data_IF_573430176355
#
_entry.id   IF_573430176355
#
_cell.length_a   1.000
_cell.length_b   1.000
_cell.length_c   1.000
_cell.angle_alpha   90.00
_cell.angle_beta   90.00
_cell.angle_gamma   90.00
#
_symmetry.space_group_name_H-M   'P 1'
#
loop_
_entity.id
_entity.type
_entity.pdbx_description
1 polymer ?
#
# COMPACT_ATOMS: atom_id res chain seq x y z
N UNK A 1 -27.38 -1.99 8.47
CA UNK A 1 -28.13 -3.27 7.61
C UNK A 1 -27.77 -4.09 7.71
N UNK A 2 -28.11 -5.18 7.24
CA UNK A 2 -27.50 -6.40 6.94
C UNK A 2 -27.19 -7.28 5.66
N UNK A 3 -26.19 -7.69 5.64
CA UNK A 3 -26.05 -8.45 4.02
C UNK A 3 -27.07 -9.01 3.88
N UNK A 4 -26.67 -9.33 2.64
CA UNK A 4 -28.13 -10.38 1.62
C UNK A 4 -27.41 -11.98 2.18
N UNK A 5 -27.89 -12.93 1.83
CA UNK A 5 -28.06 -14.07 2.01
C UNK A 5 -26.70 -14.70 1.29
N UNK A 6 -25.39 -15.42 1.88
CA UNK A 6 -24.73 -15.91 1.50
C UNK A 6 -24.22 -17.21 2.13
N UNK A 7 -23.97 -18.19 1.46
CA UNK A 7 -23.09 -19.35 1.89
C UNK A 7 -21.73 -18.92 2.84
N UNK A 8 -21.48 -19.86 3.19
CA UNK A 8 -20.01 -19.38 3.93
C UNK A 8 -18.74 -20.72 4.11
N UNK A 9 -17.97 -20.60 3.78
CA UNK A 9 -16.96 -21.83 3.46
C UNK A 9 -15.77 -21.20 4.34
N UNK A 10 -15.05 -21.87 5.52
CA UNK A 10 -13.79 -21.96 6.19
C UNK A 10 -12.63 -22.61 5.19
N UNK A 11 -11.89 -21.86 4.40
CA UNK A 11 -10.79 -23.01 3.82
C UNK A 11 -9.88 -22.61 5.05
N UNK A 12 -9.29 -24.05 4.75
CA UNK A 12 -7.56 -24.40 6.08
C UNK A 12 -6.60 -24.58 5.02
N UNK A 13 -6.47 -24.49 3.52
CA UNK A 13 -5.53 -24.23 2.86
C UNK A 13 -5.68 -23.51 1.41
N UNK A 14 -4.70 -23.16 0.49
CA UNK A 14 -4.92 -22.45 -0.43
C UNK A 14 -5.83 -23.42 -1.50
N UNK A 15 -5.70 -24.79 -1.22
CA UNK A 15 -6.07 -25.42 -2.56
C UNK A 15 -7.46 -25.39 -2.20
N UNK A 16 -8.40 -25.61 -1.23
CA UNK A 16 -9.67 -25.55 -0.84
C UNK A 16 -10.35 -24.19 -0.76
N UNK A 17 -9.69 -22.95 -0.88
CA UNK A 17 -9.58 -21.86 -1.22
C UNK A 17 -10.24 -21.69 -2.56
N UNK A 18 -8.97 -22.01 -3.34
CA UNK A 18 -9.25 -21.65 -5.18
C UNK A 18 -10.26 -22.81 -5.31
N UNK A 19 -10.48 -24.19 -4.39
CA UNK A 19 -11.54 -24.88 -5.20
C UNK A 19 -13.06 -24.13 -5.14
N UNK A 20 -13.54 -23.74 -4.11
CA UNK A 20 -14.32 -22.71 -3.42
C UNK A 20 -14.82 -21.65 -4.41
N UNK A 21 -13.48 -20.76 -4.92
CA UNK A 21 -13.52 -20.00 -5.84
C UNK A 21 -14.10 -20.73 -7.29
N UNK A 22 -14.38 -21.74 -7.63
CA UNK A 22 -15.09 -22.53 -8.69
C UNK A 22 -16.50 -21.96 -8.92
N UNK A 23 -16.77 -21.50 -7.37
CA UNK A 23 -18.32 -21.41 -7.42
C UNK A 23 -19.01 -20.15 -7.96
N UNK A 24 -19.86 -19.94 -8.75
CA UNK A 24 -20.52 -18.66 -8.93
C UNK A 24 -20.50 -17.60 -8.18
N UNK A 25 -20.25 -16.01 -8.34
CA UNK A 25 -20.77 -15.59 -7.50
C UNK A 25 -19.56 -15.77 -5.80
N UNK A 26 -18.91 -16.42 -5.96
CA UNK A 26 -17.71 -16.46 -4.94
C UNK A 26 -16.91 -15.23 -4.39
N UNK A 27 -16.83 -15.13 -3.30
CA UNK A 27 -15.35 -13.78 -3.10
C UNK A 27 -14.76 -14.34 -1.85
N UNK A 28 -13.66 -13.82 -2.39
CA UNK A 28 -12.63 -14.33 -0.29
C UNK A 28 -12.59 -12.98 0.31
N UNK A 29 -13.00 -13.52 1.81
CA UNK A 29 -12.85 -12.58 2.74
C UNK A 29 -11.62 -13.39 3.79
N UNK A 30 -10.72 -12.22 3.80
CA UNK A 30 -9.50 -12.26 4.62
C UNK A 30 -9.73 -11.53 6.04
N UNK A 31 -9.15 -10.32 6.18
CA UNK A 31 -10.04 -9.62 7.35
C UNK A 31 -11.19 -9.40 7.60
N UNK A 32 -11.72 -8.55 6.86
CA UNK A 32 -13.16 -8.24 6.37
C UNK A 32 -13.33 -6.87 6.74
N UNK A 33 -12.36 -6.09 6.45
CA UNK A 33 -12.70 -4.45 7.00
C UNK A 33 -13.24 -3.85 6.19
N UNK A 34 -13.21 -3.98 5.20
CA UNK A 34 -13.88 -3.38 3.58
C UNK A 34 -14.71 -4.36 3.09
N UNK A 35 -14.84 -5.15 2.98
CA UNK A 35 -15.80 -6.02 2.44
C UNK A 35 -17.11 -6.42 3.48
N UNK A 36 -17.13 -6.69 4.77
CA UNK A 36 -18.29 -6.75 5.37
C UNK A 36 -18.72 -5.39 5.54
N UNK A 37 -18.42 -4.06 5.75
CA UNK A 37 -19.07 -2.91 5.22
C UNK A 37 -19.98 -3.05 4.02
N UNK A 38 -19.37 -2.99 2.51
CA UNK A 38 -19.91 -3.03 0.95
C UNK A 38 -20.74 -4.29 1.65
N UNK A 39 -20.90 -5.31 2.13
CA UNK A 39 -22.00 -6.10 2.39
C UNK A 39 -23.00 -6.02 3.64
N UNK A 40 -22.90 -4.54 4.24
CA UNK A 40 -23.57 -4.78 5.14
C UNK A 40 -24.87 -3.35 3.68
N UNK A 41 -24.02 -2.36 3.06
CA UNK A 41 -24.74 -1.63 2.34
C UNK A 41 -25.22 -2.40 0.93
N UNK A 42 -25.33 -3.58 0.93
CA UNK A 42 -25.40 -4.23 -0.05
C UNK A 42 -24.59 -3.82 -1.86
N UNK A 43 -23.67 -2.91 -1.63
CA UNK A 43 -22.25 -2.77 -2.16
C UNK A 43 -21.95 -3.87 -3.18
N UNK A 44 -21.75 -4.90 -2.32
CA UNK A 44 -21.01 -6.43 -2.51
C UNK A 44 -22.44 -7.24 -1.92
N UNK A 45 -22.61 -8.46 -3.09
CA UNK A 45 -23.17 -9.50 -2.64
C UNK A 45 -23.32 -10.82 -3.34
N UNK A 46 -22.00 -11.39 -2.65
CA UNK A 46 -21.53 -12.86 -3.43
C UNK A 46 -22.42 -13.88 -2.58
N UNK A 47 -22.16 -15.09 -3.36
CA UNK A 47 -23.23 -16.01 -3.05
C UNK A 47 -22.75 -16.89 -2.14
N UNK A 48 -21.54 -16.82 -2.10
CA UNK A 48 -20.51 -17.58 -1.32
C UNK A 48 -19.47 -16.91 -0.97
N UNK A 49 -19.61 -17.06 0.34
CA UNK A 49 -17.89 -15.99 1.11
C UNK A 49 -16.88 -16.96 1.66
N UNK A 50 -15.84 -17.35 1.48
CA UNK A 50 -14.10 -18.01 1.29
C UNK A 50 -13.96 -17.29 2.27
N UNK A 51 -13.38 -18.10 3.35
CA UNK A 51 -12.49 -17.19 4.56
C UNK A 51 -11.70 -18.05 4.44
N UNK A 52 -10.59 -17.40 4.23
CA UNK A 52 -8.66 -17.71 4.18
C UNK A 52 -8.52 -17.29 5.47
N UNK A 53 -8.68 -16.81 6.29
CA UNK A 53 -7.69 -16.36 7.48
C UNK A 53 -7.50 -17.33 8.88
N UNK A 54 -7.52 -18.92 7.80
CA UNK A 54 -6.76 -19.78 9.21
C UNK A 54 -5.63 -20.56 7.89
N UNK A 55 -5.60 -19.82 7.15
CA UNK A 55 -4.65 -20.51 6.23
C UNK A 55 -3.08 -19.72 6.38
N UNK A 56 -2.47 -20.88 7.55
CA UNK A 56 -1.24 -20.06 8.05
C UNK A 56 -0.41 -19.79 7.19
N UNK A 57 0.29 -20.65 6.05
CA UNK A 57 0.85 -20.49 5.25
C UNK A 57 1.00 -18.56 4.26
N UNK A 58 -0.50 -18.49 4.68
CA UNK A 58 -0.54 -16.86 3.94
C UNK A 58 0.19 -15.24 4.94
N UNK A 59 0.00 -16.17 6.36
CA UNK A 59 0.63 -15.22 7.24
C UNK A 59 2.10 -15.06 8.04
N UNK A 60 2.94 -15.57 6.98
CA UNK A 60 4.13 -15.88 7.24
C UNK A 60 5.38 -13.94 6.70
N UNK A 61 5.92 -13.91 7.23
CA UNK A 61 7.14 -12.96 7.19
C UNK A 61 8.33 -13.32 7.32
N UNK A 62 8.80 -13.55 6.20
CA UNK A 62 10.29 -14.14 5.87
C UNK A 62 11.33 -13.12 5.26
N UNK A 63 12.78 -12.81 5.64
CA UNK A 63 13.49 -12.47 5.08
C UNK A 63 14.25 -13.50 4.22
N UNK A 64 14.61 -13.10 2.78
CA UNK A 64 14.88 -14.09 1.87
C UNK A 64 16.14 -13.33 1.57
N UNK A 65 17.75 -13.42 1.06
CA UNK A 65 18.64 -12.50 0.29
C UNK A 65 18.09 -10.77 0.45
N UNK A 66 18.06 -10.71 -0.75
CA UNK A 66 17.72 -9.30 -0.93
C UNK A 66 16.53 -8.54 -0.69
N UNK A 67 15.47 -9.65 -0.29
CA UNK A 67 14.33 -9.66 -0.20
C UNK A 67 13.66 -9.74 1.13
N UNK A 68 12.11 -9.04 1.38
CA UNK A 68 11.32 -9.26 1.97
C UNK A 68 10.28 -9.50 1.62
N UNK A 69 9.48 -11.05 2.15
CA UNK A 69 8.19 -11.63 1.63
C UNK A 69 7.10 -11.42 2.94
N UNK A 70 6.04 -11.07 2.71
CA UNK A 70 5.05 -10.82 3.41
C UNK A 70 4.13 -11.86 2.91
N UNK A 71 3.56 -12.72 3.73
CA UNK A 71 1.96 -13.29 3.11
C UNK A 71 0.71 -12.33 3.23
N UNK A 72 -0.01 -12.83 2.34
CA UNK A 72 -1.33 -11.79 2.12
C UNK A 72 -2.05 -11.65 3.21
N UNK A 73 -2.13 -12.60 4.29
CA UNK A 73 -2.74 -12.25 5.62
C UNK A 73 -1.64 -11.90 6.53
N UNK A 74 -0.75 -11.28 6.79
CA UNK A 74 -0.15 -10.58 7.50
C UNK A 74 -1.16 -9.03 7.89
N UNK A 75 -1.56 -9.56 8.73
CA UNK A 75 -2.29 -7.91 9.56
C UNK A 75 -1.73 -6.64 9.87
N UNK A 76 -2.11 -5.54 9.23
CA UNK A 76 -1.27 -3.92 9.86
C UNK A 76 -0.65 -4.34 11.02
N UNK A 77 -1.29 -4.69 11.91
CA UNK A 77 -0.81 -4.91 13.37
C UNK A 77 0.58 -5.50 13.53
N UNK A 78 0.98 -7.13 12.98
CA UNK A 78 1.67 -7.87 12.65
C UNK A 78 2.71 -7.12 11.97
N UNK A 79 2.17 -6.47 10.86
CA UNK A 79 3.10 -5.69 10.20
C UNK A 79 3.98 -4.71 10.90
N UNK A 80 3.45 -3.61 11.96
CA UNK A 80 3.89 -2.56 12.81
C UNK A 80 4.82 -3.22 13.65
N UNK A 81 4.32 -4.44 14.19
CA UNK A 81 5.29 -4.87 15.25
C UNK A 81 6.39 -6.05 15.03
N UNK A 82 6.42 -6.20 13.78
CA UNK A 82 7.66 -6.86 12.86
C UNK A 82 8.79 -6.71 12.99
N UNK A 83 10.04 -7.40 14.05
CA UNK A 83 11.41 -7.02 13.90
C UNK A 83 11.96 -6.66 12.44
N UNK A 84 11.37 -7.74 11.65
CA UNK A 84 12.17 -7.99 10.31
C UNK A 84 11.57 -6.52 9.58
N UNK A 85 9.86 -6.10 9.55
CA UNK A 85 9.82 -5.15 8.63
C UNK A 85 10.74 -3.97 9.56
N UNK A 86 10.44 -3.52 10.65
CA UNK A 86 11.14 -2.43 11.45
C UNK A 86 12.69 -2.38 11.12
N UNK A 87 13.34 -3.18 10.80
CA UNK A 87 14.96 -3.79 10.47
C UNK A 87 14.86 -3.26 8.98
N UNK A 88 14.11 -3.77 8.10
CA UNK A 88 14.51 -3.42 6.56
C UNK A 88 13.79 -2.39 5.89
N UNK A 89 12.65 -2.38 6.28
CA UNK A 89 11.21 -1.25 5.48
C UNK A 89 10.99 -0.50 7.07
N UNK A 90 11.13 0.27 7.87
CA UNK A 90 10.66 1.04 8.74
C UNK A 90 9.82 1.88 8.43
N UNK A 91 9.59 2.27 7.10
CA UNK A 91 8.68 2.95 6.64
C UNK A 91 6.92 2.17 6.85
N UNK A 92 7.00 1.22 5.95
CA UNK A 92 5.79 -0.02 6.89
C UNK A 92 5.58 0.27 7.84
N UNK A 93 6.00 -0.02 9.13
CA UNK A 93 5.77 0.10 10.23
C UNK A 93 5.53 1.76 10.66
N UNK A 94 5.74 2.53 10.09
CA UNK A 94 5.35 3.90 10.68
C UNK A 94 3.91 4.27 10.26
N UNK A 95 4.24 4.17 8.75
CA UNK A 95 3.06 4.51 8.03
C UNK A 95 1.84 3.91 8.33
N UNK A 96 1.84 2.52 8.58
CA UNK A 96 0.46 1.63 9.07
C UNK A 96 0.01 2.29 10.43
N UNK A 97 0.96 2.88 11.31
CA UNK A 97 0.31 3.45 12.68
C UNK A 97 -0.94 4.42 12.60
N UNK A 98 -0.64 4.75 11.22
CA UNK A 98 -1.90 5.92 10.96
C UNK A 98 -2.99 5.18 10.59
N UNK A 99 -2.91 3.60 10.21
CA UNK A 99 -3.98 3.14 8.98
C UNK A 99 -5.50 2.84 10.27
N UNK A 100 -6.43 3.20 10.22
CA UNK A 100 -7.72 3.46 11.11
C UNK A 100 -6.89 2.97 12.53
N UNK A 101 -8.02 2.38 13.30
CA UNK A 101 -7.82 1.88 14.57
C UNK A 101 -7.48 0.78 14.95
N UNK A 102 -7.04 0.24 15.98
CA UNK A 102 -6.25 -0.72 16.45
C UNK A 102 -7.59 -1.95 16.32
N UNK A 103 -7.86 -2.20 16.68
CA UNK A 103 -9.35 -3.07 16.42
C UNK A 103 -9.33 -3.38 15.22
N UNK A 104 -9.44 -2.25 13.92
CA UNK A 104 -9.46 -2.42 12.68
C UNK A 104 -7.94 -3.37 12.24
N UNK A 105 -6.42 -2.80 12.35
CA UNK A 105 -5.08 -3.52 12.39
C UNK A 105 -5.02 -4.36 12.88
N UNK A 106 -5.84 -5.07 13.31
CA UNK A 106 -5.50 -6.60 14.14
C UNK A 106 -6.45 -7.44 12.99
N UNK A 107 -7.55 -7.23 12.39
CA UNK A 107 -7.96 -8.15 11.28
C UNK A 107 -7.71 -7.73 10.11
N UNK A 108 -7.47 -6.32 9.53
CA UNK A 108 -7.21 -5.68 8.35
C UNK A 108 -6.06 -6.40 7.85
N UNK A 109 -5.56 -7.16 6.70
CA UNK A 109 -4.63 -7.53 5.88
C UNK A 109 -3.89 -7.05 4.72
N UNK A 110 -2.76 -7.21 4.75
CA UNK A 110 -1.83 -6.61 3.51
C UNK A 110 -2.92 -6.79 1.86
N UNK A 111 -2.93 -8.20 1.90
CA UNK A 111 -4.02 -9.28 0.97
C UNK A 111 -5.34 -8.13 0.56
N UNK A 112 -5.78 -7.82 1.79
CA UNK A 112 -6.94 -7.31 1.47
C UNK A 112 -7.10 -5.89 1.43
N UNK A 113 -6.11 -4.99 2.22
CA UNK A 113 -6.11 -3.64 1.44
C UNK A 113 -5.91 -3.43 -0.06
N UNK A 114 -4.90 -4.60 -0.58
CA UNK A 114 -4.40 -4.66 -2.15
C UNK A 114 -5.44 -4.95 -3.11
N UNK A 115 -6.03 -6.14 -2.58
CA UNK A 115 -7.07 -6.45 -3.11
C UNK A 115 -8.29 -5.16 -3.67
N UNK A 116 -8.15 -4.67 -2.29
CA UNK A 116 -9.65 -3.57 -2.53
C UNK A 116 -8.91 -2.60 -3.43
N UNK A 117 -7.72 -2.34 -3.57
CA UNK A 117 -7.53 -1.35 -4.27
C UNK A 117 -7.66 0.17 -3.73
N UNK A 118 -8.07 0.61 -2.85
CA UNK A 118 -8.64 2.15 -2.14
C UNK A 118 -7.26 3.18 -2.59
N UNK A 119 -7.36 4.23 -3.42
CA UNK A 119 -6.53 4.75 -3.71
C UNK A 119 -5.50 5.46 -2.65
N UNK A 120 -6.50 6.33 -1.52
CA UNK A 120 -6.30 6.40 -0.02
C UNK A 120 -5.67 5.45 0.68
N UNK A 121 -5.58 4.47 0.57
CA UNK A 121 -5.37 3.49 1.77
C UNK A 121 -3.40 3.69 1.56
N UNK A 122 -2.87 3.30 2.78
CA UNK A 122 -1.48 3.42 3.04
C UNK A 122 -0.36 1.90 2.23
N UNK A 123 -1.24 0.96 2.19
CA UNK A 123 -0.80 -0.21 1.61
C UNK A 123 -0.29 -0.08 0.59
N UNK A 124 -1.24 0.37 -0.51
CA UNK A 124 -1.53 0.46 -1.98
C UNK A 124 -0.40 1.51 -2.05
N UNK A 125 -0.24 2.90 -1.74
CA UNK A 125 1.16 3.41 -1.66
C UNK A 125 2.10 3.11 -1.60
N UNK A 126 2.68 1.72 -0.46
CA UNK A 126 3.61 1.41 0.44
C UNK A 126 4.18 0.56 -1.12
N UNK A 127 3.02 -0.63 -1.70
CA UNK A 127 3.49 -1.32 -2.57
C UNK A 127 4.04 -0.86 -3.06
N UNK A 128 3.46 0.36 -3.96
CA UNK A 128 4.15 0.86 -5.44
C UNK A 128 5.21 1.43 -4.98
N UNK A 129 5.30 2.63 -3.71
CA UNK A 129 6.26 3.03 -3.09
C UNK A 129 7.35 2.57 -3.44
N UNK A 130 7.55 0.72 -2.78
CA UNK A 130 8.56 -0.08 -2.60
C UNK A 130 9.43 -0.69 -3.62
N UNK A 131 8.53 -0.54 -4.68
CA UNK A 131 8.47 -1.10 -5.79
C UNK A 131 8.31 -2.75 -5.46
N UNK A 132 7.20 -2.93 -5.10
CA UNK A 132 7.28 -4.32 -4.62
C UNK A 132 6.26 -5.15 -5.82
N UNK A 133 6.66 -6.77 -5.75
CA UNK A 133 5.96 -7.66 -6.75
C UNK A 133 4.76 -8.60 -6.01
N UNK A 134 3.99 -8.87 -6.36
CA UNK A 134 2.78 -9.25 -5.96
C UNK A 134 3.09 -10.89 -6.01
N UNK A 135 3.10 -11.83 -5.66
CA UNK A 135 2.62 -13.15 -5.95
C UNK A 135 1.25 -13.68 -6.14
N UNK A 136 1.10 -14.24 -7.03
CA UNK A 136 -0.51 -14.41 -7.23
C UNK A 136 -0.65 -15.73 -7.55
N UNK A 137 -1.82 -16.71 -7.07
CA UNK A 137 -1.77 -18.48 -7.07
C UNK A 137 -3.20 -18.57 -7.63
N UNK A 138 -3.37 -19.65 -8.57
CA UNK A 138 -4.37 -20.14 -8.79
C UNK A 138 -4.40 -21.27 -8.87
N UNK A 139 -5.47 -22.50 -9.32
CA UNK A 139 -5.36 -23.85 -9.71
C UNK A 139 -4.20 -24.28 -10.38
N UNK A 140 -4.38 -22.89 -11.71
CA UNK A 140 -3.19 -23.63 -12.88
C UNK A 140 -2.23 -23.45 -12.92
N UNK A 141 -1.67 -22.29 -12.22
CA UNK A 141 -0.19 -21.89 -12.35
C UNK A 141 -0.23 -20.81 -10.65
N UNK A 142 1.17 -20.04 -11.00
CA UNK A 142 1.69 -19.01 -10.30
C UNK A 142 2.04 -18.51 -11.15
N UNK A 143 1.64 -16.74 -11.02
CA UNK A 143 2.31 -15.71 -11.40
C UNK A 143 2.70 -14.71 -10.39
N UNK A 144 3.53 -13.93 -11.38
CA UNK A 144 4.43 -12.85 -10.22
C UNK A 144 4.06 -11.33 -11.17
N UNK A 145 3.50 -10.50 -10.53
CA UNK A 145 3.13 -8.82 -10.77
C UNK A 145 3.83 -8.28 -10.36
N UNK A 146 4.00 -6.94 -11.07
CA UNK A 146 4.98 -5.53 -10.81
C UNK A 146 3.58 -4.84 -10.09
N UNK A 147 4.24 -4.00 -8.99
CA UNK A 147 2.98 -3.28 -8.09
C UNK A 147 1.98 -2.30 -9.57
N UNK A 148 3.24 -1.91 -10.27
CA UNK A 148 2.65 -0.87 -11.24
C UNK A 148 1.32 -0.98 -12.22
N UNK A 149 1.68 -2.70 -12.25
CA UNK A 149 0.55 -3.46 -12.95
C UNK A 149 -0.86 -4.16 -12.66
N UNK A 150 -0.45 -3.87 -10.91
CA UNK A 150 -1.53 -4.63 -10.39
C UNK A 150 -2.66 -3.73 -10.20
N UNK A 151 -2.65 -2.23 -9.78
CA UNK A 151 -3.11 -1.35 -9.77
C UNK A 151 -3.95 -0.55 -10.82
N UNK A 152 -4.99 -1.29 -11.63
CA UNK A 152 -5.64 -0.43 -12.81
C UNK A 152 -6.53 0.36 -12.66
N UNK A 153 -6.93 0.45 -11.65
CA UNK A 153 -7.90 2.03 -11.57
C UNK A 153 -8.35 2.05 -9.70
N UNK A 154 -9.15 2.81 -9.50
CA UNK A 154 -9.56 2.73 -8.06
C UNK A 154 -10.36 1.96 -7.64
N UNK A 155 -10.44 1.37 -6.95
CA UNK A 155 -11.07 -0.38 -6.53
C UNK A 155 -10.80 -1.45 -7.28
N UNK A 156 -9.75 -1.35 -8.35
CA UNK A 156 -9.77 -2.11 -9.64
C UNK A 156 -8.17 -2.67 -9.25
N UNK A 157 -7.97 -3.77 -9.85
CA UNK A 157 -6.76 -4.77 -9.48
C UNK A 157 -6.77 -5.31 -10.84
N UNK A 158 -5.46 -6.04 -11.44
CA UNK A 158 -5.17 -7.20 -12.62
C UNK A 158 -5.61 -8.71 -11.41
N UNK A 159 -6.07 -8.49 -10.62
CA UNK A 159 -6.56 -10.03 -9.70
C UNK A 159 -7.61 -10.57 -11.19
N UNK A 160 -7.67 -11.66 -11.07
CA UNK A 160 -8.37 -12.76 -11.49
C UNK A 160 -9.71 -12.86 -10.81
N UNK A 161 -10.96 -13.25 -11.20
CA UNK A 161 -12.01 -14.33 -10.40
C UNK A 161 -11.51 -15.06 -9.70
N UNK A 162 -10.66 -16.52 -10.40
CA UNK A 162 -10.08 -17.65 -9.54
C UNK A 162 -8.98 -17.66 -9.27
N UNK A 163 -8.20 -16.21 -8.68
CA UNK A 163 -6.88 -15.98 -8.28
C UNK A 163 -7.22 -15.62 -6.60
N UNK A 164 -5.60 -16.24 -5.63
CA UNK A 164 -5.52 -15.38 -4.37
C UNK A 164 -4.23 -14.85 -4.36
N UNK A 165 -4.29 -13.63 -4.17
CA UNK A 165 -2.55 -13.13 -3.81
C UNK A 165 -2.03 -13.90 -2.39
N UNK A 166 -0.83 -14.12 -2.44
CA UNK A 166 -0.16 -15.17 -2.16
C UNK A 166 0.72 -14.55 -0.85
N UNK A 167 1.26 -13.54 -1.63
CA UNK A 167 2.87 -13.13 -0.92
C UNK A 167 2.56 -11.60 -1.84
N UNK A 168 3.53 -10.74 -0.90
CA UNK A 168 4.00 -9.47 -1.29
C UNK A 168 5.50 -9.82 -1.46
N UNK A 169 7.11 -9.70 -2.09
CA UNK A 169 8.10 -9.39 -2.10
C UNK A 169 8.58 -7.75 -2.54
N UNK A 170 9.20 -7.51 -0.91
CA UNK A 170 9.55 -6.17 -1.21
C UNK A 170 11.08 -6.22 -1.19
N UNK A 171 11.85 -4.89 -2.09
CA UNK A 171 13.62 -5.37 -2.35
C UNK A 171 13.52 -4.79 -0.84
N UNK A 172 14.77 -5.08 -0.27
CA UNK A 172 15.95 -4.92 0.87
C UNK A 172 16.05 -3.22 0.51
N UNK A 173 16.24 -2.36 1.16
CA UNK A 173 16.16 -0.78 1.06
C UNK A 173 18.07 -1.42 1.69
N UNK A 174 19.05 -0.44 1.02
CA UNK A 174 20.78 -0.52 1.45
C UNK A 174 20.88 0.52 2.79
N UNK A 175 21.87 0.52 3.71
CA UNK A 175 22.13 1.27 4.60
C UNK A 175 22.51 2.84 4.23
N UNK A 176 22.29 3.10 3.20
CA UNK A 176 22.47 4.61 3.28
C UNK A 176 21.37 5.39 2.47
N UNK A 177 20.22 5.24 2.91
CA UNK A 177 19.46 6.36 2.35
C UNK A 177 18.05 6.55 4.11
N UNK A 178 17.51 7.12 3.53
CA UNK A 178 16.34 8.00 4.30
C UNK A 178 15.20 7.82 3.36
N UNK A 179 13.74 8.11 4.66
CA UNK A 179 12.74 7.83 4.21
C UNK A 179 11.92 8.32 5.10
N UNK A 180 10.55 8.88 4.88
CA UNK A 180 9.56 9.82 5.23
C UNK A 180 7.89 9.09 4.46
N UNK A 181 7.10 9.36 5.40
CA UNK A 181 5.75 9.04 5.21
C UNK A 181 5.42 10.45 6.00
N UNK A 182 4.21 10.84 5.13
CA UNK A 182 3.10 11.81 5.90
C UNK A 182 1.70 11.79 5.02
N UNK A 183 0.85 12.16 6.06
CA UNK A 183 -0.67 11.77 5.62
C UNK A 183 -1.36 13.53 6.13
N UNK A 184 -2.32 13.46 5.17
CA UNK A 184 -3.42 14.83 5.81
C UNK A 184 -4.95 13.91 5.72
N UNK A 185 -5.18 13.77 6.96
CA UNK A 185 -6.47 13.46 7.28
C UNK A 185 -7.57 14.23 7.82
N UNK A 186 -8.88 13.65 7.83
CA UNK A 186 -10.03 14.47 8.20
C UNK A 186 -10.22 14.56 10.01
N UNK A 187 -9.90 13.52 10.50
CA UNK A 187 -9.38 12.18 11.77
C UNK A 187 -8.54 11.08 12.03
N UNK A 188 -7.87 11.22 12.80
CA UNK A 188 -6.98 10.32 13.19
C UNK A 188 -7.50 9.09 13.21
N UNK A 189 -7.30 8.43 11.46
CA UNK A 189 -7.88 6.92 11.35
C UNK A 189 -8.67 6.93 10.11
N UNK A 190 -9.17 8.37 10.01
CA UNK A 190 -9.76 7.91 8.61
C UNK A 190 -9.26 8.01 7.61
N UNK A 191 -9.23 7.90 6.09
CA UNK A 191 -8.64 7.58 4.91
C UNK A 191 -7.92 9.16 4.69
N UNK A 192 -6.98 8.88 4.07
CA UNK A 192 -6.16 10.25 3.49
C UNK A 192 -6.86 10.95 2.72
N UNK A 193 -6.54 12.40 2.95
CA UNK A 193 -7.27 13.13 1.47
C UNK A 193 -5.96 13.47 1.15
N UNK A 194 -4.90 13.10 1.45
CA UNK A 194 -3.37 13.30 0.67
C UNK A 194 -2.64 12.67 1.09
N UNK A 195 -1.75 11.33 0.70
CA UNK A 195 -0.57 10.77 1.60
C UNK A 195 0.19 11.32 0.80
N UNK A 196 1.77 11.08 1.10
CA UNK A 196 2.90 10.74 0.19
C UNK A 196 4.08 10.33 1.14
N UNK A 197 4.53 9.36 0.86
CA UNK A 197 5.97 8.79 0.78
C UNK A 197 7.31 8.54 0.12
N UNK A 198 8.30 8.99 0.66
CA UNK A 198 9.46 9.00 -0.04
C UNK A 198 10.82 8.71 0.45
N UNK A 199 11.77 7.71 -0.29
CA UNK A 199 12.77 6.68 -0.08
C UNK A 199 14.19 7.32 -0.81
N UNK A 200 15.04 7.91 -0.57
CA UNK A 200 15.86 8.88 -0.63
C UNK A 200 17.30 7.91 -0.64
N UNK A 201 17.77 7.38 -1.94
CA UNK A 201 19.34 7.27 -1.57
C UNK A 201 20.05 8.03 -1.54
N UNK A 202 21.33 8.22 -0.69
CA UNK A 202 22.06 9.38 -0.50
C UNK A 202 24.06 8.40 0.00
N UNK A 203 24.57 8.70 -1.73
CA UNK A 203 25.84 8.29 -1.49
C UNK A 203 26.46 10.37 -1.30
N UNK A 204 28.20 10.17 -0.34
CA UNK A 204 28.69 11.51 -0.66
C UNK A 204 28.11 12.64 -0.69
N UNK A 205 27.22 13.05 0.48
CA UNK A 205 26.02 14.15 -0.09
C UNK A 205 25.44 14.29 -0.90
N UNK A 206 25.42 13.26 -1.80
CA UNK A 206 24.20 13.26 -3.57
C UNK A 206 22.87 12.73 -3.49
N UNK A 207 22.18 13.01 -4.06
CA UNK A 207 21.28 11.94 -3.82
C UNK A 207 21.00 10.97 -5.31
N UNK A 208 21.61 10.08 -4.57
CA UNK A 208 21.95 8.69 -6.03
C UNK A 208 20.36 8.63 -6.63
N UNK A 209 19.48 8.14 -5.86
CA UNK A 209 18.30 7.38 -6.48
C UNK A 209 17.35 8.09 -5.47
N UNK A 210 16.14 8.40 -5.65
CA UNK A 210 14.95 8.34 -5.06
C UNK A 210 13.42 7.78 -5.67
N UNK A 211 12.44 7.51 -4.23
CA UNK A 211 11.14 6.46 -5.13
C UNK A 211 10.16 7.86 -4.50
N UNK A 212 9.05 8.58 -4.70
CA UNK A 212 8.47 9.19 -4.31
C UNK A 212 6.80 8.69 -4.66
N UNK A 213 6.48 8.25 -3.81
CA UNK A 213 4.76 7.92 -3.91
C UNK A 213 3.46 8.76 -3.30
N UNK A 214 2.30 9.05 -4.03
CA UNK A 214 1.58 9.34 -3.26
C UNK A 214 0.50 8.79 -3.20
N UNK A 215 -0.53 8.82 -2.65
CA UNK A 215 -1.89 8.30 -2.48
C UNK A 215 -3.08 9.77 -2.53
N UNK A 216 -4.34 9.14 -2.51
CA UNK A 216 -5.09 10.11 -2.87
C UNK A 216 -5.20 11.32 -3.68
N UNK A 217 -4.36 10.89 -4.52
CA UNK A 217 -4.17 11.88 -5.85
C UNK A 217 -4.40 11.52 -7.42
N UNK A 218 -5.06 10.37 -7.42
CA UNK A 218 -5.48 9.85 -8.72
C UNK A 218 -6.33 8.30 -7.94
N UNK A 219 -6.87 8.08 -9.68
CA UNK A 219 -7.56 6.58 -8.94
C UNK A 219 -6.52 5.52 -8.77
N UNK A 220 -5.55 5.54 -8.93
CA UNK A 220 -4.33 4.53 -8.06
C UNK A 220 -3.16 5.38 -7.45
N UNK A 221 -2.65 4.75 -6.51
CA UNK A 221 -1.19 5.63 -6.11
C UNK A 221 -0.08 5.84 -7.54
N UNK A 222 0.44 7.05 -6.73
CA UNK A 222 0.71 7.27 -8.17
C UNK A 222 2.73 7.73 -7.95
N UNK A 223 3.57 7.10 -8.53
CA UNK A 223 4.93 7.41 -8.68
C UNK A 223 5.19 8.67 -9.11
N UNK A 224 6.17 9.44 -8.66
CA UNK A 224 6.24 10.76 -9.06
C UNK A 224 8.00 10.96 -10.00
N UNK A 225 7.86 10.14 -10.79
CA UNK A 225 9.32 9.88 -11.63
C UNK A 225 9.79 11.02 -12.21
N UNK A 226 9.03 12.20 -12.43
CA UNK A 226 8.80 13.39 -12.96
C UNK A 226 10.56 13.86 -11.54
N UNK A 227 9.84 14.22 -10.49
CA UNK A 227 10.53 14.48 -9.14
C UNK A 227 11.70 13.82 -9.23
N UNK A 228 11.54 12.40 -8.90
CA UNK A 228 12.97 11.69 -9.13
C UNK A 228 13.91 11.91 -9.97
N UNK A 229 13.45 12.06 -11.02
CA UNK A 229 14.53 12.45 -11.68
C UNK A 229 14.82 13.87 -11.91
N UNK A 230 14.13 15.01 -11.34
CA UNK A 230 15.09 16.18 -11.18
C UNK A 230 15.84 16.69 -9.61
N UNK A 231 15.79 15.63 -8.72
CA UNK A 231 16.29 15.71 -7.90
C UNK A 231 18.07 14.59 -7.39
N UNK A 232 17.65 13.78 -8.58
CA UNK A 232 18.70 12.49 -8.63
C UNK A 232 19.82 13.72 -9.31
N UNK A 233 21.15 13.59 -8.52
CA UNK A 233 22.11 14.35 -8.38
C UNK A 233 22.31 15.83 -7.71
N UNK A 234 21.44 15.69 -7.12
CA UNK A 234 21.54 16.98 -6.06
C UNK A 234 22.05 16.91 -4.95
N UNK A 235 22.70 17.77 -4.28
CA UNK A 235 23.49 17.68 -2.67
C UNK A 235 21.99 17.60 -1.86
N UNK A 236 22.47 16.80 -1.08
CA UNK A 236 20.97 16.87 0.34
C UNK A 236 21.05 18.51 1.18
N UNK A 237 21.77 19.47 0.98
CA UNK A 237 21.22 20.70 0.86
C UNK A 237 20.22 21.58 -0.38
N UNK A 238 19.70 20.82 -0.93
CA UNK A 238 19.45 21.16 -2.35
C UNK A 238 17.68 21.72 -1.79
N UNK A 239 17.45 23.26 -1.99
CA UNK A 239 16.24 23.67 -1.55
C UNK A 239 15.00 23.16 -2.06
N UNK A 240 14.25 22.13 -1.91
CA UNK A 240 13.20 21.72 -2.65
C UNK A 240 12.12 22.87 -3.20
N UNK A 241 12.12 23.91 -2.56
CA UNK A 241 11.09 25.17 -2.84
C UNK A 241 11.42 25.81 -4.06
N UNK A 242 13.04 25.45 -4.24
CA UNK A 242 13.34 25.54 -6.29
C UNK A 242 12.33 24.80 -6.95
N UNK A 243 11.87 23.87 -6.44
CA UNK A 243 10.95 23.19 -7.80
C UNK A 243 9.55 23.74 -8.06
N UNK A 244 8.89 23.90 -8.49
CA UNK A 244 8.04 24.50 -9.16
C UNK A 244 6.63 23.91 -8.50
N UNK A 245 5.23 23.96 -8.07
CA UNK A 245 4.36 23.49 -7.76
C UNK A 245 3.88 22.85 -8.99
N UNK A 246 3.72 23.13 -10.10
CA UNK A 246 3.29 22.68 -11.64
C UNK A 246 4.14 21.08 -11.72
N UNK A 247 5.37 21.45 -11.47
CA UNK A 247 6.21 20.07 -11.84
C UNK A 247 5.79 19.02 -10.31
N UNK A 248 4.95 18.97 -9.13
CA UNK A 248 4.51 18.11 -8.73
C UNK A 248 3.21 18.00 -8.80
N UNK A 249 2.31 18.54 -9.13
CA UNK A 249 1.17 18.07 -10.31
C UNK A 249 1.00 17.86 -11.23
N UNK A 250 1.93 17.76 -11.80
CA UNK A 250 1.78 17.48 -13.84
C UNK A 250 1.21 16.50 -13.94
N UNK A 251 1.61 15.19 -12.80
CA UNK A 251 0.89 13.84 -12.83
C UNK A 251 -0.16 13.44 -11.77
N UNK A 252 -1.24 14.47 -10.90
CA UNK A 252 -1.71 14.23 -9.86
C UNK A 252 -3.00 14.74 -10.90
N UNK A 253 -4.18 13.50 -10.29
CA UNK A 253 -5.24 13.95 -11.31
C UNK A 253 -6.23 13.21 -10.42
N UNK A 254 -6.56 13.94 -9.08
CA UNK A 254 -6.98 13.91 -7.75
C UNK A 254 -8.74 14.03 -8.02
N UNK A 255 -9.81 13.19 -7.69
CA UNK A 255 -11.13 13.70 -7.88
C UNK A 255 -11.44 14.74 -6.94
N UNK A 256 -13.28 14.98 -6.70
CA UNK A 256 -13.14 15.74 -5.92
C UNK A 256 -14.49 14.87 -5.31
N UNK A 257 -14.48 14.42 -3.54
CA UNK A 257 -15.40 13.78 -3.08
C UNK A 257 -16.07 14.66 -1.66
N UNK A 258 -17.12 13.80 -0.94
CA UNK A 258 -17.90 14.33 0.29
C UNK A 258 -16.62 14.76 1.41
N UNK A 259 -15.49 14.41 1.17
CA UNK A 259 -14.26 14.77 2.19
C UNK A 259 -13.17 15.69 2.05
N UNK A 260 -12.68 15.84 0.54
CA UNK A 260 -12.66 17.06 0.10
C UNK A 260 -12.51 17.63 -1.41
N UNK A 261 -12.35 18.55 -1.69
CA UNK A 261 -12.17 19.13 -3.02
C UNK A 261 -10.84 18.89 -3.88
N UNK A 262 -11.15 18.82 -5.41
CA UNK A 262 -10.20 18.46 -6.13
C UNK A 262 -8.95 19.57 -5.88
N UNK A 263 -9.66 21.33 -5.75
CA UNK A 263 -8.99 22.11 -5.35
C UNK A 263 -8.05 22.15 -3.93
N UNK A 264 -8.65 21.68 -3.36
CA UNK A 264 -8.25 21.27 -1.73
C UNK A 264 -7.02 20.32 -1.57
N UNK A 265 -7.31 19.03 -2.42
CA UNK A 265 -5.75 18.11 -2.84
C UNK A 265 -4.31 18.29 -3.58
N UNK A 266 -5.10 19.68 -4.80
CA UNK A 266 -4.27 19.51 -5.42
C UNK A 266 -2.94 21.39 -5.01
N UNK A 267 -4.00 21.56 -3.88
CA UNK A 267 -3.58 22.84 -2.65
C UNK A 267 -1.97 22.55 -1.81
N UNK A 268 -2.47 21.14 -1.41
CA UNK A 268 -2.23 20.86 -0.40
C UNK A 268 -0.36 20.17 -0.76
N UNK A 269 -0.69 18.94 -1.67
CA UNK A 269 -0.19 18.10 -2.40
C UNK A 269 1.22 18.56 -2.36
N UNK A 270 1.62 19.74 -3.14
CA UNK A 270 3.12 20.20 -3.22
C UNK A 270 3.88 20.47 -1.61
N UNK A 271 3.21 20.74 -0.87
CA UNK A 271 3.81 21.04 0.48
C UNK A 271 4.07 19.26 1.32
N UNK A 272 3.06 18.75 1.09
CA UNK A 272 2.74 17.08 1.63
C UNK A 272 4.46 16.55 1.04
N UNK A 273 4.05 16.63 -0.54
CA UNK A 273 5.62 16.40 -1.25
C UNK A 273 6.84 16.61 -0.77
N UNK A 274 7.45 18.01 -0.20
CA UNK A 274 8.22 18.35 -0.16
C UNK A 274 8.71 18.70 1.47
N UNK A 275 7.83 17.79 2.24
CA UNK A 275 7.89 17.83 3.63
C UNK A 275 8.58 16.47 4.03
N UNK A 276 8.17 15.54 2.81
CA UNK A 276 8.32 14.32 3.00
C UNK A 276 10.06 13.87 2.10
N UNK A 277 10.35 14.96 1.53
CA UNK A 277 11.82 14.85 0.93
C UNK A 277 12.21 15.64 1.81
N UNK A 278 12.07 16.62 2.46
CA UNK A 278 13.00 17.37 3.53
C UNK A 278 13.05 16.35 4.49
N UNK A 279 12.33 15.64 5.60
CA UNK A 279 12.28 14.49 6.35
C UNK A 279 12.81 13.05 5.77
N UNK A 280 13.24 12.61 4.91
CA UNK A 280 13.85 11.94 4.43
C UNK A 280 15.04 12.12 4.58
N UNK A 281 15.86 12.99 3.92
CA UNK A 281 17.03 13.68 4.07
C UNK A 281 17.46 13.89 5.84
N UNK A 282 16.34 13.94 6.61
CA UNK A 282 16.55 14.51 8.08
C UNK A 282 16.31 12.81 8.71
N UNK A 283 15.92 12.62 7.80
CA UNK A 283 16.29 10.91 8.28
C UNK A 283 17.62 10.39 8.46
N UNK A 284 17.91 10.25 6.71
CA UNK A 284 19.04 9.42 6.97
C UNK A 284 20.29 10.26 7.54
N UNK A 285 20.56 11.71 7.80
CA UNK A 285 21.12 12.27 8.59
C UNK A 285 21.19 11.83 10.18
N UNK A 286 20.21 11.35 10.63
CA UNK A 286 19.71 11.50 11.84
C UNK A 286 20.40 9.68 12.30
N UNK A 287 19.97 8.81 11.09
CA UNK A 287 20.63 7.20 11.15
C UNK A 287 21.91 7.30 10.84
N UNK A 288 22.96 8.07 10.80
CA UNK A 288 24.36 8.32 10.07
C UNK A 288 24.89 8.61 11.39
N UNK A 289 24.53 9.35 12.52
CA UNK A 289 24.97 9.87 13.41
C UNK A 289 24.99 8.82 14.82
#
# INVERSE_FOLDING_TARGET
MKPSKFAYVNAKTIDEALTSLKQPDSKIIAGGQSLVPLMNYRLSQPSTLIDISSIIELSQISVKDDKLEIGSLVTHNQAISSEDIIKHLPIISFALEHTAHKTIRNSGTIGGSAAHADPSAEWPLLIMLLDSSINIISHKNTRTISAIDFFISGLTTDLKEDEIIKSFNFPKIKNNYGWSFEEIVQRSGDFALFSAGSIIEIDDNIIINSKICVGGAGETPIRLSNIETLIKGKNVEYNFDNIKNDQFLSLLDPTSDEHASMEYRLHIGPQIIRNVLINSIQNYKDNKN
#
